data_IF_774124312886
#
_entry.id   IF_774124312886
#
_cell.length_a   1.000
_cell.length_b   1.000
_cell.length_c   1.000
_cell.angle_alpha   90.00
_cell.angle_beta   90.00
_cell.angle_gamma   90.00
#
_symmetry.space_group_name_H-M   'P 1'
#
loop_
_entity.id
_entity.type
_entity.pdbx_description
1 polymer ?
#
# COMPACT_ATOMS: atom_id res chain seq x y z
N UNK A 1 12.60 -20.21 -16.16
CA UNK A 1 11.91 -21.06 -15.01
C UNK A 1 12.59 -22.83 -14.91
N UNK A 2 12.74 -21.76 -13.58
CA UNK A 2 14.19 -23.18 -12.56
C UNK A 2 12.63 -24.13 -12.18
N UNK A 3 13.05 -25.39 -12.48
CA UNK A 3 12.34 -26.52 -12.30
C UNK A 3 10.78 -26.83 -12.80
N UNK A 4 10.40 -26.12 -13.34
CA UNK A 4 8.80 -26.15 -14.00
C UNK A 4 7.89 -25.44 -13.32
N UNK A 5 9.16 -24.59 -12.02
CA UNK A 5 8.05 -24.00 -11.34
C UNK A 5 7.45 -22.86 -11.82
N UNK A 6 6.28 -21.99 -11.60
CA UNK A 6 5.63 -20.69 -11.85
C UNK A 6 6.22 -19.98 -10.44
N UNK A 7 6.99 -20.22 -9.39
CA UNK A 7 7.46 -19.69 -8.07
C UNK A 7 8.68 -18.50 -8.75
N UNK A 8 8.23 -17.79 -8.72
CA UNK A 8 9.05 -16.46 -8.37
C UNK A 8 9.93 -16.50 -10.05
N UNK A 9 10.45 -15.01 -10.03
CA UNK A 9 11.33 -15.04 -11.44
C UNK A 9 11.87 -13.28 -11.14
N UNK A 10 13.17 -13.10 -11.44
CA UNK A 10 13.63 -11.93 -12.17
C UNK A 10 12.81 -11.08 -13.05
N UNK A 11 12.80 -9.37 -12.88
CA UNK A 11 12.49 -9.13 -14.13
C UNK A 11 13.10 -8.84 -15.39
N UNK A 12 14.73 -8.86 -15.07
CA UNK A 12 15.63 -9.10 -16.16
C UNK A 12 15.21 -10.33 -16.91
N UNK A 13 14.51 -11.27 -16.31
CA UNK A 13 13.95 -12.57 -17.15
C UNK A 13 13.09 -12.24 -18.75
N UNK A 14 13.11 -11.26 -18.69
CA UNK A 14 12.10 -10.74 -19.71
C UNK A 14 13.21 -10.64 -21.03
N UNK A 15 13.93 -9.70 -20.78
CA UNK A 15 15.18 -9.83 -21.92
C UNK A 15 16.07 -10.16 -22.10
N UNK A 16 16.05 -11.87 -21.45
CA UNK A 16 16.98 -13.25 -21.56
C UNK A 16 16.41 -13.97 -22.44
N UNK A 17 14.45 -13.85 -22.16
CA UNK A 17 13.77 -14.93 -22.71
C UNK A 17 12.74 -14.47 -23.56
N UNK A 18 12.89 -12.92 -23.87
CA UNK A 18 12.17 -12.28 -25.17
C UNK A 18 12.05 -13.02 -26.05
N UNK A 19 13.14 -13.53 -26.70
CA UNK A 19 13.01 -14.40 -27.84
C UNK A 19 12.19 -15.77 -27.93
N UNK A 20 12.06 -16.60 -26.75
CA UNK A 20 10.78 -17.35 -26.55
C UNK A 20 9.83 -17.35 -26.34
N UNK A 21 9.54 -16.33 -25.59
CA UNK A 21 8.46 -15.45 -25.01
C UNK A 21 7.64 -14.75 -26.36
N UNK A 22 8.18 -14.39 -27.20
CA UNK A 22 7.71 -13.63 -28.40
C UNK A 22 6.29 -14.14 -28.43
N UNK A 23 6.09 -15.33 -29.55
CA UNK A 23 4.85 -15.89 -29.42
C UNK A 23 4.38 -16.84 -27.79
N UNK A 24 4.52 -15.86 -27.23
CA UNK A 24 4.00 -16.30 -25.70
C UNK A 24 3.42 -15.50 -24.87
N UNK A 25 3.10 -14.39 -25.38
CA UNK A 25 1.98 -13.00 -24.84
C UNK A 25 1.08 -12.81 -25.35
N UNK A 26 0.06 -12.76 -24.52
CA UNK A 26 -1.29 -12.90 -24.99
C UNK A 26 -2.57 -12.25 -24.21
N UNK A 27 -3.29 -11.12 -24.82
CA UNK A 27 -4.19 -10.67 -24.11
C UNK A 27 -4.96 -10.78 -22.94
N UNK A 28 -4.89 -10.11 -21.64
CA UNK A 28 -5.16 -10.59 -20.33
C UNK A 28 -6.81 -11.65 -20.57
N UNK A 29 -7.78 -11.73 -21.53
CA UNK A 29 -8.67 -12.15 -21.50
C UNK A 29 -8.80 -13.44 -21.81
N UNK A 30 -7.56 -13.77 -22.80
CA UNK A 30 -7.57 -15.54 -23.05
C UNK A 30 -6.84 -16.18 -21.81
N UNK A 31 -6.31 -15.90 -20.52
CA UNK A 31 -5.65 -15.96 -19.32
C UNK A 31 -5.61 -14.73 -18.22
N UNK A 32 -7.07 -14.83 -17.46
CA UNK A 32 -7.54 -13.94 -16.99
C UNK A 32 -6.25 -14.16 -15.48
N UNK A 33 -5.58 -13.17 -14.38
CA UNK A 33 -4.97 -13.39 -13.48
C UNK A 33 -5.90 -14.05 -12.33
N UNK A 34 -5.24 -15.29 -12.30
CA UNK A 34 -5.99 -15.61 -10.76
C UNK A 34 -5.35 -15.45 -9.67
N UNK A 35 -5.93 -14.64 -8.64
CA UNK A 35 -5.35 -14.66 -7.37
C UNK A 35 -4.94 -15.68 -6.29
N UNK A 36 -5.87 -16.84 -6.64
CA UNK A 36 -5.77 -17.74 -5.62
C UNK A 36 -4.65 -18.69 -6.44
N UNK A 37 -4.12 -19.44 -5.40
CA UNK A 37 -2.64 -19.29 -5.38
C UNK A 37 -3.23 -21.39 -6.50
N UNK A 38 -2.40 -22.15 -6.60
CA UNK A 38 -2.16 -23.43 -7.41
C UNK A 38 -3.57 -23.48 -8.93
N UNK A 39 -3.47 -22.11 -9.00
CA UNK A 39 -4.23 -22.27 -10.68
C UNK A 39 -3.65 -21.66 -11.61
N UNK A 40 -2.11 -21.69 -11.69
CA UNK A 40 -1.00 -20.73 -12.51
C UNK A 40 -1.14 -21.84 -13.47
N UNK A 41 -1.73 -22.32 -13.97
CA UNK A 41 -1.09 -23.19 -15.03
C UNK A 41 -2.85 -23.43 -15.66
N UNK A 42 -4.19 -22.93 -15.03
CA UNK A 42 -5.38 -22.90 -15.47
C UNK A 42 -5.72 -22.28 -16.55
N UNK A 43 -5.48 -22.22 -17.99
CA UNK A 43 -5.46 -21.42 -18.80
C UNK A 43 -6.11 -21.63 -20.16
N UNK A 44 -7.08 -22.57 -19.84
CA UNK A 44 -8.51 -23.68 -21.24
C UNK A 44 -8.38 -22.75 -22.28
N UNK A 45 -8.50 -21.45 -22.82
CA UNK A 45 -8.50 -20.89 -23.80
C UNK A 45 -6.96 -20.93 -24.60
N UNK A 46 -5.87 -21.02 -24.40
CA UNK A 46 -4.40 -20.63 -24.63
C UNK A 46 -4.64 -22.18 -25.41
N UNK A 47 -4.88 -23.37 -25.20
CA UNK A 47 -4.74 -24.86 -25.65
C UNK A 47 -5.49 -24.81 -26.82
N UNK A 48 -6.49 -23.73 -27.44
CA UNK A 48 -6.89 -23.32 -28.63
C UNK A 48 -5.95 -22.91 -30.10
N UNK A 49 -5.69 -23.60 -30.55
CA UNK A 49 -4.69 -23.46 -31.78
C UNK A 49 -4.84 -22.33 -32.60
N UNK A 50 -6.16 -22.28 -32.61
CA UNK A 50 -7.14 -20.81 -33.68
C UNK A 50 -6.39 -19.38 -32.40
N UNK A 51 -6.46 -19.01 -31.29
CA UNK A 51 -5.94 -17.97 -30.38
C UNK A 51 -4.70 -17.94 -30.65
N UNK A 52 -3.12 -18.80 -30.78
CA UNK A 52 -2.31 -19.07 -30.55
C UNK A 52 -2.01 -18.82 -31.79
N UNK A 53 -2.69 -18.93 -33.03
CA UNK A 53 -2.50 -18.28 -34.52
C UNK A 53 -3.19 -16.75 -35.21
N UNK A 54 -4.19 -16.80 -34.29
CA UNK A 54 -4.89 -15.43 -34.42
C UNK A 54 -4.37 -14.33 -33.66
N UNK A 55 -3.21 -14.58 -32.77
CA UNK A 55 -3.03 -13.60 -31.87
C UNK A 55 -2.25 -12.55 -32.09
N UNK A 56 -2.59 -10.73 -32.13
CA UNK A 56 -2.08 -9.86 -33.22
C UNK A 56 -1.05 -9.69 -32.00
N UNK A 57 -0.96 -9.80 -30.72
CA UNK A 57 0.62 -9.34 -29.73
C UNK A 57 1.49 -9.88 -30.06
N UNK A 58 2.52 -9.12 -30.78
CA UNK A 58 4.11 -9.14 -30.96
C UNK A 58 5.05 -8.48 -30.80
N UNK A 59 6.29 -8.32 -29.92
CA UNK A 59 6.65 -7.29 -29.39
C UNK A 59 9.28 -8.09 -29.51
N UNK A 60 9.33 -6.96 -29.88
CA UNK A 60 11.02 -6.94 -29.55
C UNK A 60 11.22 -6.32 -28.62
N UNK A 61 12.17 -6.55 -27.48
CA UNK A 61 13.31 -6.25 -26.76
C UNK A 61 14.27 -6.06 -26.84
N UNK A 62 14.70 -4.51 -27.40
CA UNK A 62 15.54 -3.98 -27.90
C UNK A 62 16.67 -3.80 -27.19
N UNK A 63 16.35 -3.51 -25.97
CA UNK A 63 17.69 -2.77 -24.84
C UNK A 63 17.20 -3.48 -23.33
N UNK A 64 18.09 -3.52 -22.50
CA UNK A 64 17.75 -3.35 -20.81
C UNK A 64 18.69 -2.40 -20.46
N UNK A 65 18.09 -1.30 -19.31
CA UNK A 65 19.14 -1.20 -18.48
C UNK A 65 18.66 -1.07 -17.39
N UNK A 66 20.10 -1.07 -16.51
CA UNK A 66 19.63 -1.39 -15.14
C UNK A 66 20.23 -0.16 -14.13
N UNK A 67 19.43 0.02 -13.03
CA UNK A 67 20.07 1.31 -12.31
C UNK A 67 19.24 1.25 -10.97
N UNK A 68 20.93 1.58 -10.23
CA UNK A 68 20.88 1.16 -8.59
C UNK A 68 20.68 2.51 -7.88
N UNK A 69 21.22 3.76 -8.62
CA UNK A 69 21.05 5.35 -7.77
C UNK A 69 19.98 5.83 -7.77
N UNK A 70 19.09 6.58 -7.00
CA UNK A 70 18.29 7.73 -7.30
C UNK A 70 18.08 8.63 -8.26
N UNK A 71 19.46 9.39 -8.65
CA UNK A 71 19.50 10.29 -9.63
C UNK A 71 19.53 9.82 -10.98
N UNK A 72 20.14 8.44 -11.08
CA UNK A 72 19.97 7.84 -12.85
C UNK A 72 18.39 7.02 -12.33
N UNK A 73 18.15 6.70 -11.86
CA UNK A 73 16.68 6.54 -11.67
C UNK A 73 15.72 7.36 -12.15
N UNK A 74 15.88 8.60 -11.50
CA UNK A 74 14.76 9.58 -11.90
C UNK A 74 15.17 10.38 -12.79
N UNK A 75 16.17 10.60 -13.58
CA UNK A 75 16.82 11.04 -14.97
C UNK A 75 16.50 9.78 -16.25
N UNK A 76 16.40 8.49 -16.02
CA UNK A 76 15.75 7.68 -16.86
C UNK A 76 14.25 7.72 -16.75
N UNK A 77 13.40 7.65 -15.73
CA UNK A 77 12.21 7.73 -16.02
C UNK A 77 11.43 9.19 -16.32
N UNK A 78 12.06 10.00 -16.16
CA UNK A 78 12.30 11.36 -17.22
C UNK A 78 12.59 11.52 -18.77
N UNK A 79 13.45 10.90 -19.03
CA UNK A 79 14.12 10.51 -20.02
C UNK A 79 12.47 9.50 -20.91
N UNK A 80 12.62 8.84 -20.61
CA UNK A 80 11.69 7.52 -21.27
C UNK A 80 10.08 8.01 -21.22
N UNK A 81 9.78 8.75 -20.33
CA UNK A 81 8.26 8.86 -20.00
C UNK A 81 7.80 7.15 -19.87
N UNK A 82 8.64 6.25 -19.24
CA UNK A 82 7.53 4.77 -19.31
C UNK A 82 8.06 4.59 -18.47
N UNK A 83 6.93 3.91 -17.33
CA UNK A 83 6.73 2.60 -16.09
C UNK A 83 8.12 1.98 -15.94
N UNK A 84 8.87 1.80 -15.08
CA UNK A 84 10.18 1.17 -14.94
C UNK A 84 9.74 0.42 -14.09
N UNK A 85 10.07 -0.90 -14.11
CA UNK A 85 9.68 -1.90 -13.02
C UNK A 85 10.75 -1.85 -12.25
N UNK A 86 10.66 -1.75 -10.58
CA UNK A 86 11.37 -2.32 -9.40
C UNK A 86 11.38 -3.08 -8.88
N UNK A 87 12.41 -3.54 -8.59
CA UNK A 87 13.08 -4.78 -7.42
C UNK A 87 13.69 -4.48 -6.42
N UNK A 88 13.31 -4.85 -5.43
CA UNK A 88 14.24 -4.73 -3.70
C UNK A 88 13.53 -5.79 -2.94
N UNK A 89 14.59 -6.03 -1.77
CA UNK A 89 14.38 -7.47 -0.81
C UNK A 89 13.13 -6.33 0.07
N UNK A 90 12.28 -7.65 0.03
CA UNK A 90 11.53 -6.71 1.15
C UNK A 90 11.93 -7.36 2.69
N UNK A 91 11.38 -6.29 3.72
CA UNK A 91 11.95 -6.36 4.96
C UNK A 91 10.93 -6.50 6.03
N UNK A 92 11.18 -7.12 6.76
CA UNK A 92 10.50 -7.23 8.27
C UNK A 92 10.81 -6.31 9.29
N UNK A 93 10.45 -6.21 10.19
CA UNK A 93 10.89 -5.53 11.52
C UNK A 93 10.87 -6.18 12.60
N UNK A 94 11.79 -6.25 13.05
CA UNK A 94 11.64 -7.13 14.54
C UNK A 94 11.20 -5.88 15.67
N UNK A 95 9.96 -5.81 16.07
CA UNK A 95 9.70 -4.40 16.92
C UNK A 95 9.90 -5.43 18.87
N UNK A 96 10.05 -4.61 19.76
CA UNK A 96 10.15 -5.10 21.14
C UNK A 96 9.05 -4.22 22.04
N UNK A 97 8.56 -5.53 22.76
CA UNK A 97 7.86 -4.67 23.82
C UNK A 97 8.27 -4.31 24.72
N UNK A 98 8.64 -3.68 25.66
CA UNK A 98 8.76 -3.15 27.10
C UNK A 98 8.13 -3.77 28.18
N UNK A 99 8.62 -4.42 29.28
CA UNK A 99 8.33 -5.63 30.44
C UNK A 99 7.92 -4.72 31.72
N UNK A 100 6.99 -3.34 31.17
CA UNK A 100 6.88 -2.11 31.97
C UNK A 100 5.36 -1.65 32.28
N UNK A 101 4.88 -1.73 33.29
CA UNK A 101 3.20 -1.41 32.90
C UNK A 101 2.20 -2.47 33.33
N UNK A 102 0.99 -2.21 33.20
CA UNK A 102 -0.53 -3.14 33.87
C UNK A 102 -0.70 -4.57 32.85
N UNK A 103 -0.27 -4.11 31.75
CA UNK A 103 -0.57 -5.07 30.18
C UNK A 103 0.83 -5.66 29.85
N UNK A 104 1.61 -5.11 29.49
CA UNK A 104 2.90 -5.05 28.95
C UNK A 104 3.98 -6.27 29.67
N UNK A 105 3.85 -6.04 31.18
CA UNK A 105 4.89 -6.41 32.41
C UNK A 105 4.16 -8.14 33.28
N UNK A 106 3.08 -8.20 32.61
CA UNK A 106 2.26 -9.39 32.77
C UNK A 106 1.91 -10.06 31.53
N UNK A 107 3.61 -10.12 30.60
CA UNK A 107 3.36 -11.13 29.60
C UNK A 107 4.37 -12.36 30.08
N UNK A 108 4.04 -13.32 30.31
CA UNK A 108 4.77 -14.39 30.41
C UNK A 108 6.33 -14.97 30.36
N UNK A 109 6.48 -14.12 29.28
CA UNK A 109 7.80 -13.61 28.34
C UNK A 109 8.51 -12.71 29.37
N UNK A 110 8.10 -12.04 30.37
CA UNK A 110 8.63 -11.15 30.50
C UNK A 110 9.24 -11.04 31.93
N UNK A 111 10.07 -12.27 31.97
CA UNK A 111 10.88 -13.01 32.94
C UNK A 111 12.44 -13.04 32.64
N UNK A 112 13.48 -12.89 33.68
CA UNK A 112 14.65 -12.37 33.24
C UNK A 112 15.32 -13.50 32.51
N UNK A 113 14.72 -14.05 32.24
CA UNK A 113 15.70 -15.96 31.21
C UNK A 113 15.52 -15.75 29.84
N UNK A 114 14.31 -14.70 29.71
CA UNK A 114 13.91 -14.81 28.32
C UNK A 114 14.29 -13.06 27.49
N UNK A 115 13.61 -11.99 28.38
CA UNK A 115 13.41 -10.79 27.98
C UNK A 115 14.90 -10.60 27.33
N UNK A 116 15.38 -9.19 26.63
CA UNK A 116 16.38 -9.06 26.17
C UNK A 116 16.48 -7.34 26.28
N UNK A 117 17.84 -7.11 26.08
CA UNK A 117 17.87 -4.87 26.26
C UNK A 117 17.17 -4.58 25.79
N UNK A 118 16.38 -3.48 26.20
CA UNK A 118 15.27 -3.05 24.87
C UNK A 118 15.79 -1.98 24.20
N UNK A 119 15.79 -1.53 23.30
CA UNK A 119 16.43 -1.03 22.32
C UNK A 119 16.36 0.38 22.45
N UNK A 120 17.34 1.53 22.05
CA UNK A 120 17.82 2.89 22.47
C UNK A 120 16.03 3.67 22.33
N UNK A 121 14.84 3.46 21.72
CA UNK A 121 13.84 4.02 21.39
C UNK A 121 13.05 3.35 22.55
N UNK A 122 13.11 2.72 23.20
CA UNK A 122 12.38 2.39 24.54
C UNK A 122 13.33 2.43 25.64
N UNK A 123 13.84 3.80 26.51
CA UNK A 123 14.47 3.95 27.31
C UNK A 123 13.86 3.77 28.68
N UNK A 124 12.38 3.39 28.87
CA UNK A 124 12.14 3.42 30.32
C UNK A 124 11.84 1.78 30.59
N UNK A 125 12.61 1.09 29.96
CA UNK A 125 12.60 -0.62 30.35
C UNK A 125 14.19 -0.81 30.07
N UNK A 126 14.60 -2.21 30.61
CA UNK A 126 15.81 -2.82 30.35
C UNK A 126 15.48 -4.22 29.96
N UNK A 127 14.34 -4.07 29.98
CA UNK A 127 13.72 -6.02 29.66
C UNK A 127 12.73 -5.99 28.61
N UNK A 128 12.92 -6.37 27.43
CA UNK A 128 12.14 -6.52 26.42
C UNK A 128 11.88 -7.92 25.60
N UNK A 129 11.01 -7.83 25.58
CA UNK A 129 10.60 -9.05 24.72
C UNK A 129 9.81 -8.74 23.10
N UNK A 130 10.43 -9.73 22.26
CA UNK A 130 10.04 -9.55 20.73
C UNK A 130 8.34 -9.57 20.46
N UNK A 131 8.14 -8.52 20.13
CA UNK A 131 6.61 -8.59 19.44
C UNK A 131 7.04 -9.65 18.32
N UNK A 132 5.23 -10.15 18.05
CA UNK A 132 5.08 -11.02 16.78
C UNK A 132 5.35 -9.65 15.26
N UNK A 133 6.47 -10.69 14.59
CA UNK A 133 6.76 -10.19 13.09
C UNK A 133 6.17 -9.23 12.60
N UNK A 134 6.50 -8.20 12.22
CA UNK A 134 5.66 -7.26 11.42
C UNK A 134 6.14 -7.09 9.76
N UNK A 135 5.71 -7.05 8.76
CA UNK A 135 5.81 -7.22 7.59
C UNK A 135 6.89 -5.60 7.51
N UNK A 136 7.13 -4.80 8.47
CA UNK A 136 7.93 -3.77 8.29
C UNK A 136 6.92 -2.44 7.43
N UNK A 137 5.83 -2.49 7.48
CA UNK A 137 5.09 -1.44 7.26
C UNK A 137 4.17 -0.57 8.04
N UNK A 138 4.15 0.57 8.00
CA UNK A 138 3.73 1.08 8.62
C UNK A 138 1.74 0.95 7.99
N UNK A 139 0.29 1.36 8.98
CA UNK A 139 -0.59 1.12 8.21
C UNK A 139 -1.17 3.03 7.25
N UNK A 140 -0.14 3.33 6.96
CA UNK A 140 -0.44 4.31 5.82
C UNK A 140 -0.01 3.87 4.67
N UNK A 141 0.50 2.12 4.66
CA UNK A 141 1.16 1.33 2.89
C UNK A 141 2.59 1.39 3.26
N UNK A 142 3.40 2.40 3.73
CA UNK A 142 5.01 2.89 3.80
C UNK A 142 5.59 2.00 4.31
N UNK A 143 6.43 1.51 3.60
CA UNK A 143 7.31 0.71 4.32
C UNK A 143 8.48 1.52 5.27
N UNK A 144 8.59 0.87 6.75
CA UNK A 144 9.41 1.62 7.85
C UNK A 144 10.93 1.37 7.24
N UNK A 145 11.63 2.40 7.40
CA UNK A 145 12.94 2.44 7.79
C UNK A 145 13.30 2.07 9.52
N UNK A 146 13.86 0.92 9.99
CA UNK A 146 14.02 0.51 11.24
C UNK A 146 15.66 -0.27 11.40
N UNK A 147 16.09 -0.01 13.02
CA UNK A 147 17.22 -0.59 13.09
C UNK A 147 17.06 -2.43 13.14
N UNK A 148 15.92 -2.54 13.42
CA UNK A 148 15.71 -4.14 13.60
C UNK A 148 15.00 -5.02 12.39
N UNK A 149 15.63 -4.17 11.66
CA UNK A 149 15.01 -4.76 9.94
C UNK A 149 16.23 -6.17 10.17
N UNK A 150 15.39 -7.38 9.23
CA UNK A 150 16.04 -8.53 8.80
C UNK A 150 14.92 -8.63 7.42
N UNK A 151 16.09 -9.91 6.57
CA UNK A 151 15.55 -10.10 5.13
C UNK A 151 14.17 -10.67 5.42
N UNK A 152 12.99 -10.41 4.76
CA UNK A 152 11.70 -11.26 4.87
C UNK A 152 12.22 -12.12 3.31
N UNK A 153 11.96 -13.84 4.14
CA UNK A 153 11.70 -14.38 2.83
C UNK A 153 10.99 -15.15 2.09
N UNK A 154 10.21 -14.57 1.11
CA UNK A 154 8.89 -14.28 0.65
C UNK A 154 8.28 -13.59 -0.48
N UNK A 155 7.44 -14.10 -0.99
CA UNK A 155 6.40 -12.98 -1.75
C UNK A 155 5.45 -12.77 -1.69
N UNK A 156 5.21 -11.48 -1.24
CA UNK A 156 3.66 -11.50 -0.25
C UNK A 156 3.68 -9.76 -0.67
N UNK A 157 2.93 -8.92 -1.86
CA UNK A 157 2.12 -8.03 -2.11
C UNK A 157 1.01 -8.02 -0.81
N UNK A 158 0.78 -6.98 0.29
CA UNK A 158 0.59 -7.53 1.70
C UNK A 158 -1.19 -6.78 1.59
N UNK A 159 -2.06 -6.75 2.31
CA UNK A 159 -3.28 -6.19 2.57
C UNK A 159 -3.39 -5.07 3.52
N UNK A 160 -3.77 -3.69 2.97
CA UNK A 160 -3.45 -2.93 4.29
C UNK A 160 -4.89 -2.21 4.72
N UNK A 161 -5.25 -2.09 5.96
CA UNK A 161 -5.98 -1.71 6.51
C UNK A 161 -5.52 -0.50 7.08
N UNK A 162 -6.13 0.71 7.32
CA UNK A 162 -5.63 1.99 7.79
C UNK A 162 -6.10 2.94 8.72
N UNK A 163 -5.53 2.70 9.60
CA UNK A 163 -5.96 3.02 10.91
C UNK A 163 -5.76 4.56 11.35
N UNK A 164 -4.88 4.92 10.11
CA UNK A 164 -3.90 6.18 10.08
C UNK A 164 -4.60 7.27 9.70
N UNK A 165 -5.79 6.81 8.66
CA UNK A 165 -6.98 7.67 7.53
C UNK A 165 -7.83 7.83 8.85
N UNK A 166 -8.17 7.17 9.68
CA UNK A 166 -9.50 7.62 10.81
C UNK A 166 -9.64 8.96 11.02
N UNK A 167 -10.89 9.41 10.63
CA UNK A 167 -11.33 11.05 11.35
C UNK A 167 -11.12 10.90 12.74
N UNK A 168 -10.27 11.81 13.12
CA UNK A 168 -10.02 12.53 14.27
C UNK A 168 -10.69 14.30 14.50
N UNK A 169 -11.31 14.09 15.48
CA UNK A 169 -12.03 15.36 15.56
C UNK A 169 -10.94 16.50 16.29
N UNK A 170 -10.23 17.93 15.66
CA UNK A 170 -9.56 18.58 15.96
C UNK A 170 -10.39 19.99 16.56
N UNK A 171 -9.22 20.36 17.64
CA UNK A 171 -9.17 21.96 18.01
C UNK A 171 -9.87 22.87 17.01
N UNK A 172 -9.61 22.63 15.46
CA UNK A 172 -10.20 23.53 14.60
C UNK A 172 -11.79 23.35 14.34
N UNK A 173 -12.31 22.64 14.82
CA UNK A 173 -13.68 21.90 14.84
C UNK A 173 -14.43 22.62 15.73
N UNK A 174 -13.50 23.34 16.90
CA UNK A 174 -14.72 24.03 17.78
C UNK A 174 -15.08 23.16 19.15
N UNK A 175 -14.82 22.05 18.74
CA UNK A 175 -15.62 20.89 20.28
C UNK A 175 -14.42 19.73 19.86
N UNK A 176 -14.65 19.42 20.79
CA UNK A 176 -13.06 18.33 21.35
C UNK A 176 -13.44 17.34 22.08
N UNK A 177 -15.01 17.02 22.43
CA UNK A 177 -15.44 15.99 23.06
C UNK A 177 -16.78 14.91 22.10
N UNK A 178 -17.20 13.59 22.72
CA UNK A 178 -18.10 13.14 21.50
C UNK A 178 -18.95 14.08 20.63
N UNK A 179 -19.48 15.03 21.23
CA UNK A 179 -20.91 16.27 20.67
C UNK A 179 -19.83 16.45 19.00
N UNK A 180 -18.32 16.17 19.19
CA UNK A 180 -17.94 16.80 17.77
C UNK A 180 -18.12 15.56 16.93
N UNK A 181 -17.64 14.56 17.55
CA UNK A 181 -17.88 12.98 16.57
C UNK A 181 -19.02 12.61 16.36
N UNK A 182 -20.21 13.08 16.96
CA UNK A 182 -21.17 12.95 16.73
C UNK A 182 -22.28 13.87 15.83
N UNK A 183 -21.36 14.61 15.31
CA UNK A 183 -22.08 16.00 14.47
C UNK A 183 -22.07 15.85 12.83
N UNK A 184 -23.18 16.35 12.75
CA UNK A 184 -23.21 16.02 11.29
C UNK A 184 -22.67 17.17 10.04
N UNK A 185 -21.54 17.81 10.55
CA UNK A 185 -20.20 18.34 10.16
C UNK A 185 -19.48 17.40 10.71
N UNK A 186 -18.57 16.64 10.90
CA UNK A 186 -17.71 15.83 11.28
C UNK A 186 -17.93 14.47 10.21
N UNK A 187 -19.31 14.33 10.64
CA UNK A 187 -20.11 13.30 9.44
C UNK A 187 -19.70 13.30 7.73
N UNK A 188 -19.43 14.35 7.78
CA UNK A 188 -19.65 15.18 5.99
C UNK A 188 -18.01 15.30 6.09
N UNK A 189 -17.38 16.05 6.72
CA UNK A 189 -16.31 16.03 6.71
C UNK A 189 -15.08 14.82 6.48
N UNK A 190 -15.40 13.72 7.49
CA UNK A 190 -15.14 12.38 7.19
C UNK A 190 -15.23 11.97 5.62
N UNK A 191 -16.72 11.80 5.57
CA UNK A 191 -16.93 11.24 4.18
C UNK A 191 -16.44 12.31 3.05
N UNK A 192 -16.03 13.44 3.05
CA UNK A 192 -15.63 14.09 1.64
C UNK A 192 -13.81 13.75 1.87
N UNK A 193 -13.15 13.83 3.28
CA UNK A 193 -11.85 13.34 2.97
C UNK A 193 -11.17 11.56 2.86
N UNK A 194 -12.86 10.78 2.96
CA UNK A 194 -12.68 9.40 2.47
C UNK A 194 -11.39 9.02 3.99
N UNK A 195 -12.16 9.07 5.14
CA UNK A 195 -11.66 8.89 6.33
C UNK A 195 -12.60 8.59 7.16
N UNK A 196 -12.45 6.86 7.71
CA UNK A 196 -13.26 6.16 8.19
C UNK A 196 -13.80 7.01 9.88
N UNK A 197 -15.22 7.02 10.30
CA UNK A 197 -15.36 8.33 11.38
C UNK A 197 -15.88 7.53 12.58
N UNK A 198 -16.21 6.09 11.73
CA UNK A 198 -17.04 5.04 13.21
C UNK A 198 -15.94 3.67 13.00
N UNK A 199 -15.73 3.31 14.53
CA UNK A 199 -15.38 2.23 14.43
C UNK A 199 -15.81 0.83 15.19
N UNK A 200 -15.35 -0.42 14.79
CA UNK A 200 -16.45 -1.45 15.22
C UNK A 200 -15.09 -1.98 16.03
N UNK A 201 -15.79 -2.68 17.02
CA UNK A 201 -15.14 -4.04 17.90
C UNK A 201 -14.64 -5.11 17.52
N UNK A 202 -13.32 -5.24 17.32
CA UNK A 202 -12.83 -7.10 16.34
C UNK A 202 -12.55 -7.81 17.60
N UNK A 203 -11.47 -7.11 18.31
CA UNK A 203 -10.79 -8.01 19.45
C UNK A 203 -11.44 -7.69 20.72
N UNK A 204 -12.14 -8.65 21.35
CA UNK A 204 -12.61 -8.32 22.53
C UNK A 204 -12.20 -8.27 23.95
N UNK A 205 -10.21 -8.74 23.82
CA UNK A 205 -9.80 -8.32 24.77
C UNK A 205 -9.52 -7.03 24.99
N UNK A 206 -9.40 -6.16 24.17
CA UNK A 206 -9.21 -4.83 24.21
C UNK A 206 -10.21 -3.80 23.99
N UNK A 207 -11.33 -4.24 23.26
CA UNK A 207 -12.34 -3.25 23.08
C UNK A 207 -13.50 -4.35 23.81
N UNK A 208 -15.02 -3.66 23.68
CA UNK A 208 -16.18 -4.04 23.62
C UNK A 208 -17.22 -4.14 22.89
N UNK A 209 -17.88 -5.48 22.09
CA UNK A 209 -18.07 -5.74 21.50
C UNK A 209 -20.05 -4.74 21.50
N UNK A 210 -20.14 -4.54 20.07
CA UNK A 210 -21.09 -3.55 19.93
C UNK A 210 -21.24 -2.11 20.65
N UNK A 211 -20.14 -1.57 20.94
CA UNK A 211 -19.42 -0.78 21.45
C UNK A 211 -19.59 0.09 20.34
N UNK A 212 -19.68 1.55 19.42
CA UNK A 212 -19.07 2.31 18.63
C UNK A 212 -17.71 3.01 18.84
N UNK A 213 -16.52 3.27 18.06
CA UNK A 213 -15.59 3.35 18.69
C UNK A 213 -15.33 5.00 17.77
N UNK A 214 -15.00 5.72 18.48
CA UNK A 214 -14.26 7.07 17.61
C UNK A 214 -13.12 7.35 17.83
N UNK A 215 -12.07 7.62 17.06
CA UNK A 215 -10.30 7.77 16.99
C UNK A 215 -10.31 9.42 17.60
N UNK A 216 -9.83 9.56 19.05
CA UNK A 216 -9.70 10.74 19.80
C UNK A 216 -8.03 11.34 19.36
N UNK A 217 -7.52 11.00 20.19
CA UNK A 217 -5.88 11.09 19.90
C UNK A 217 -4.68 9.94 19.64
N UNK A 218 -3.28 10.27 19.42
CA UNK A 218 -2.15 9.44 19.86
C UNK A 218 -1.41 9.98 20.33
N UNK A 219 -0.69 9.31 20.86
CA UNK A 219 1.01 9.53 21.61
C UNK A 219 2.09 8.57 20.82
N UNK A 220 2.84 9.17 20.79
CA UNK A 220 3.69 8.12 20.46
C UNK A 220 4.71 7.41 21.76
N UNK A 221 5.01 5.82 21.75
CA UNK A 221 5.77 5.47 23.06
C UNK A 221 7.19 4.95 22.50
N UNK A 222 7.46 4.86 21.64
CA UNK A 222 8.77 4.20 21.21
C UNK A 222 8.30 3.09 20.59
N UNK A 223 9.86 3.27 19.69
CA UNK A 223 9.97 1.49 18.51
C UNK A 223 8.76 1.41 18.15
N UNK A 224 7.80 2.98 17.27
CA UNK A 224 7.04 2.78 16.49
C UNK A 224 5.44 2.27 16.94
N UNK A 225 5.79 1.95 18.13
CA UNK A 225 4.67 1.42 19.13
C UNK A 225 3.62 3.18 19.30
N UNK A 226 2.71 3.37 19.64
CA UNK A 226 1.28 3.94 19.98
C UNK A 226 0.45 3.98 21.05
N UNK A 227 0.49 5.06 22.21
CA UNK A 227 -1.20 4.81 22.98
C UNK A 227 -1.70 5.45 22.06
N UNK A 228 -2.70 5.10 21.81
CA UNK A 228 -3.88 5.16 20.89
C UNK A 228 -5.36 5.68 22.09
N UNK A 229 -6.29 6.77 22.08
CA UNK A 229 -7.06 6.75 22.63
C UNK A 229 -8.34 7.17 21.95
N UNK A 230 -9.45 6.49 21.92
CA UNK A 230 -10.79 6.81 21.54
C UNK A 230 -12.15 6.79 22.71
N UNK A 231 -13.00 7.69 21.91
CA UNK A 231 -14.55 7.64 22.77
C UNK A 231 -15.21 6.57 22.31
N UNK A 232 -15.40 5.68 23.58
CA UNK A 232 -16.20 4.20 23.36
C UNK A 232 -17.27 4.75 23.70
N UNK A 233 -18.00 4.77 22.88
CA UNK A 233 -19.80 5.60 22.39
C UNK A 233 -20.74 4.24 22.91
N UNK A 234 -21.80 3.85 23.49
CA UNK A 234 -22.85 3.16 23.52
C UNK A 234 -24.17 3.94 22.97
N UNK A 235 -24.91 3.05 21.77
CA UNK A 235 -25.40 4.09 21.59
C UNK A 235 -26.92 3.37 21.64
N UNK A 236 -27.07 2.63 22.80
CA UNK A 236 -28.64 2.43 23.84
C UNK A 236 -28.63 3.33 24.82
N UNK A 237 -28.17 3.46 25.40
CA UNK A 237 -27.73 4.77 26.65
C UNK A 237 -27.39 5.85 26.36
N UNK A 238 -26.71 6.21 25.02
CA UNK A 238 -26.01 7.28 24.62
C UNK A 238 -24.87 7.76 25.22
N UNK A 239 -24.31 6.84 26.42
CA UNK A 239 -23.31 7.66 26.88
C UNK A 239 -21.88 7.19 26.02
N UNK A 240 -20.87 7.98 26.74
CA UNK A 240 -19.66 7.75 26.08
C UNK A 240 -18.92 7.73 27.31
N UNK A 241 -17.41 7.60 27.38
CA UNK A 241 -16.43 7.14 27.76
C UNK A 241 -15.01 7.38 27.31
N UNK A 242 -14.04 7.88 28.10
CA UNK A 242 -12.90 7.56 27.76
C UNK A 242 -11.67 6.72 27.48
N UNK A 243 -11.52 5.76 26.98
CA UNK A 243 -10.49 4.82 26.74
C UNK A 243 -9.09 4.95 25.96
N UNK A 244 -8.24 3.92 26.42
CA UNK A 244 -6.76 4.10 25.99
C UNK A 244 -6.53 3.17 25.75
N UNK A 245 -5.83 2.55 24.68
CA UNK A 245 -5.40 1.07 24.43
C UNK A 245 -4.02 1.06 25.18
N UNK A 246 -3.16 -0.08 25.61
CA UNK A 246 -1.81 -0.10 25.92
C UNK A 246 -0.84 0.03 24.87
N UNK A 247 0.29 0.74 24.89
CA UNK A 247 0.81 0.81 23.85
C UNK A 247 1.17 -0.69 23.36
N UNK A 248 0.99 -0.15 21.72
CA UNK A 248 0.51 -1.09 20.45
C UNK A 248 1.55 -0.50 19.10
N UNK A 249 1.70 -1.66 18.39
CA UNK A 249 2.12 -1.26 17.23
C UNK A 249 0.49 -0.77 16.55
N UNK A 250 1.06 -0.17 15.63
CA UNK A 250 -0.22 0.33 14.63
C UNK A 250 -0.81 -1.31 13.62
N UNK A 251 -0.56 -1.90 13.79
CA UNK A 251 -1.10 -3.13 12.99
C UNK A 251 -1.74 -3.82 14.22
N UNK A 252 -1.36 -3.86 14.98
CA UNK A 252 -2.30 -4.14 16.07
C UNK A 252 -3.87 -3.54 16.44
N UNK A 253 -3.07 -2.45 16.36
CA UNK A 253 -4.46 -1.12 16.87
C UNK A 253 -5.42 -1.71 15.88
N UNK A 254 -5.07 -1.67 14.45
CA UNK A 254 -5.68 -1.87 13.30
C UNK A 254 -6.62 -3.70 13.25
N UNK A 255 -5.90 -4.40 14.15
CA UNK A 255 -6.80 -5.56 14.23
C UNK A 255 -7.62 -5.72 15.45
N UNK A 256 -7.72 -4.80 16.20
CA UNK A 256 -8.30 -4.62 17.10
C UNK A 256 -9.46 -3.96 16.91
N UNK A 257 -9.50 -2.94 16.00
CA UNK A 257 -10.83 -1.39 15.49
C UNK A 257 -11.20 -1.93 13.99
N UNK A 258 -12.13 -2.31 13.32
CA UNK A 258 -12.45 -1.93 12.41
C UNK A 258 -13.75 -1.38 11.83
N UNK A 259 -13.28 -0.28 10.59
CA UNK A 259 -13.92 0.75 10.48
C UNK A 259 -15.18 0.41 9.71
N UNK A 260 -16.05 1.09 9.94
CA UNK A 260 -17.44 0.58 9.11
C UNK A 260 -17.45 1.56 8.40
N UNK A 261 -17.06 2.43 7.92
CA UNK A 261 -17.08 3.41 6.30
C UNK A 261 -15.92 2.54 5.48
N UNK A 262 -15.97 1.25 4.52
CA UNK A 262 -15.27 1.17 3.88
C UNK A 262 -15.21 2.00 1.91
N UNK A 263 -13.74 2.60 1.85
CA UNK A 263 -13.58 3.24 0.58
C UNK A 263 -13.30 2.24 -0.26
N UNK A 264 -13.66 2.11 -1.59
CA UNK A 264 -12.91 1.08 -2.63
C UNK A 264 -11.43 2.32 -3.10
N UNK A 265 -10.55 1.51 -3.29
CA UNK A 265 -9.46 2.03 -4.14
C UNK A 265 -9.65 2.40 -5.60
N UNK A 266 -9.08 3.90 -5.85
CA UNK A 266 -9.23 4.35 -6.94
C UNK A 266 -8.56 2.99 -8.47
N UNK A 267 -9.41 2.04 -9.24
CA UNK A 267 -8.65 1.21 -9.72
C UNK A 267 -7.86 1.59 -11.19
N UNK A 268 -7.67 2.96 -10.96
CA UNK A 268 -6.72 3.56 -11.94
C UNK A 268 -5.47 4.20 -11.52
N UNK A 269 -5.55 4.21 -10.21
CA UNK A 269 -3.93 4.28 -9.08
C UNK A 269 -3.45 2.98 -8.86
N UNK A 270 -2.05 2.81 -8.69
CA UNK A 270 -1.67 1.92 -7.91
C UNK A 270 -1.99 1.98 -6.79
N UNK A 271 -2.51 0.76 -5.97
CA UNK A 271 -3.01 1.03 -4.48
C UNK A 271 -1.39 2.06 -3.21
N UNK A 272 -2.17 1.70 -1.72
CA UNK A 272 -1.18 2.80 -1.43
C UNK A 272 -0.12 2.93 -0.73
N UNK A 273 0.41 1.37 -0.98
CA UNK A 273 2.02 1.29 -0.89
C UNK A 273 3.20 1.75 -1.74
N UNK A 274 4.07 2.52 -0.56
CA UNK A 274 4.99 3.43 -0.85
C UNK A 274 6.46 2.66 -0.29
N UNK A 275 7.30 2.65 -1.27
CA UNK A 275 8.73 2.83 -0.58
C UNK A 275 9.75 4.05 -0.23
N UNK A 276 9.67 4.83 0.66
CA UNK A 276 10.29 6.17 1.35
C UNK A 276 11.99 5.97 0.92
N UNK A 277 12.40 6.97 0.15
CA UNK A 277 13.62 7.13 -0.25
C UNK A 277 14.31 6.51 0.91
N UNK A 278 14.19 6.97 2.45
CA UNK A 278 15.35 6.47 3.51
C UNK A 278 15.19 5.33 3.84
N UNK A 279 13.63 4.17 3.54
CA UNK A 279 13.86 2.61 3.67
C UNK A 279 14.58 2.35 2.08
N UNK A 280 14.61 3.01 1.34
CA UNK A 280 15.33 2.48 0.13
C UNK A 280 16.46 2.74 0.09
N UNK A 281 16.72 3.63 1.16
CA UNK A 281 18.42 4.05 1.30
C UNK A 281 18.93 2.44 2.40
N UNK A 282 18.12 2.82 3.51
CA UNK A 282 18.37 1.60 4.28
C UNK A 282 18.72 0.38 3.66
N UNK A 283 17.46 -0.15 3.12
CA UNK A 283 17.61 -1.89 2.59
C UNK A 283 18.47 -2.07 1.76
N UNK A 284 19.16 -1.01 0.85
CA UNK A 284 20.48 -0.92 -0.01
C UNK A 284 21.39 -1.29 0.42
N UNK A 285 21.96 -0.52 1.51
CA UNK A 285 22.78 -0.31 2.07
C UNK A 285 23.06 -1.72 3.77
N UNK A 286 21.92 -2.45 3.59
CA UNK A 286 21.86 -3.36 4.45
C UNK A 286 22.27 -4.83 3.95
N UNK A 287 21.08 -5.02 3.07
CA UNK A 287 20.68 -6.35 2.27
C UNK A 287 21.19 -6.17 0.94
N UNK A 288 21.49 -5.12 -0.09
CA UNK A 288 21.50 -4.92 -1.55
C UNK A 288 20.39 -5.20 -1.68
N UNK A 289 19.98 -5.46 -3.42
CA UNK A 289 19.16 -5.79 -4.11
C UNK A 289 18.12 -4.87 -4.31
N UNK A 290 18.12 -3.10 -4.04
CA UNK A 290 17.31 -2.44 -4.99
C UNK A 290 18.07 -2.02 -5.91
N UNK A 291 17.07 -2.20 -7.04
CA UNK A 291 17.68 -1.88 -8.44
C UNK A 291 16.03 -2.07 -9.54
N UNK A 292 16.43 -0.60 -10.86
CA UNK A 292 15.36 -0.42 -11.37
C UNK A 292 15.86 -1.01 -12.62
N UNK A 293 14.76 -1.78 -13.47
CA UNK A 293 15.09 -2.09 -14.68
C UNK A 293 14.29 -0.84 -16.10
N UNK A 294 15.06 -0.87 -17.15
CA UNK A 294 14.36 0.26 -18.04
C UNK A 294 14.35 -0.79 -19.28
N UNK A 295 13.10 -0.84 -19.99
CA UNK A 295 13.13 -1.94 -21.06
C UNK A 295 12.80 -1.07 -22.45
N UNK A 296 13.89 -1.27 -23.46
CA UNK A 296 13.29 -0.42 -24.93
C UNK A 296 12.45 -1.63 -25.29
N UNK A 297 11.03 -1.97 -25.50
CA UNK A 297 10.44 -2.85 -25.70
C UNK A 297 9.36 -2.29 -27.26
N UNK A 298 9.93 -2.54 -28.26
CA UNK A 298 9.36 -2.47 -29.30
C UNK A 298 7.86 -3.37 -30.04
N UNK A 299 6.88 -2.80 -29.98
CA UNK A 299 5.13 -3.64 -30.68
C UNK A 299 5.43 -3.21 -31.94
N UNK A 300 5.47 -4.66 -32.56
CA UNK A 300 4.64 -4.71 -33.89
C UNK A 300 3.33 -4.35 -34.30
N UNK A 301 2.91 -3.37 -35.56
CA UNK A 301 1.99 -2.69 -36.06
C UNK A 301 0.64 -3.39 -35.34
N UNK A 302 1.20 -4.77 -35.93
CA UNK A 302 -0.24 -5.56 -36.00
C UNK A 302 -0.67 -5.35 -33.86
N UNK A 303 -0.06 -5.33 -33.54
CA UNK A 303 -0.30 -5.57 -31.76
C UNK A 303 -1.63 -4.46 -31.32
N UNK A 304 -1.30 -3.33 -32.24
CA UNK A 304 -2.42 -2.55 -31.84
C UNK A 304 -3.61 -2.30 -32.96
N UNK A 305 -4.77 -2.26 -32.03
CA UNK A 305 -6.23 -2.54 -32.19
C UNK A 305 -6.68 -0.79 -33.23
N UNK A 306 -5.73 -0.24 -33.32
CA UNK A 306 -6.03 0.80 -34.24
C UNK A 306 -5.78 0.03 -35.71
N UNK A 307 -4.46 -0.91 -35.63
CA UNK A 307 -4.27 -1.19 -37.23
C UNK A 307 -5.40 -2.33 -37.63
N UNK A 308 -6.19 -3.14 -36.89
CA UNK A 308 -7.26 -4.15 -37.43
C UNK A 308 -7.32 -4.24 -38.74
N UNK A 309 -7.83 -2.99 -39.29
CA UNK A 309 -8.17 -2.94 -40.94
C UNK A 309 -6.53 -3.75 -42.05
N UNK A 310 -5.32 -3.42 -41.49
CA UNK A 310 -4.55 -3.49 -42.34
C UNK A 310 -3.98 -4.83 -42.27
N UNK A 311 -4.67 -5.66 -40.50
CA UNK A 311 -4.04 -7.12 -40.56
C UNK A 311 -5.62 -7.67 -40.52
N UNK A 312 -6.52 -8.02 -41.68
CA UNK A 312 -7.77 -8.89 -41.05
C UNK A 312 -7.77 -10.41 -40.71
N UNK A 313 -6.83 -11.00 -41.08
CA UNK A 313 -6.32 -12.28 -40.77
C UNK A 313 -6.00 -12.29 -39.16
N UNK A 314 -5.91 -11.76 -38.22
CA UNK A 314 -5.69 -11.41 -37.07
C UNK A 314 -7.29 -11.44 -35.87
N UNK A 315 -7.01 -12.06 -35.16
CA UNK A 315 -8.49 -11.63 -33.94
C UNK A 315 -8.02 -10.59 -32.79
N UNK A 316 -8.51 -9.54 -33.20
CA UNK A 316 -8.49 -8.34 -32.25
C UNK A 316 -9.59 -8.17 -31.13
N UNK A 317 -10.61 -9.30 -31.16
CA UNK A 317 -11.61 -9.47 -30.22
C UNK A 317 -11.33 -9.48 -28.72
N UNK A 318 -10.36 -10.49 -28.61
CA UNK A 318 -9.16 -10.40 -27.25
C UNK A 318 -8.46 -9.49 -26.88
N UNK A 319 -8.26 -8.79 -28.02
CA UNK A 319 -7.03 -7.33 -27.43
C UNK A 319 -8.07 -6.50 -27.15
N UNK A 320 -9.71 -5.97 -27.70
CA UNK A 320 -10.44 -5.45 -27.27
C UNK A 320 -11.18 -5.37 -26.14
N UNK A 321 -11.69 -6.71 -25.86
CA UNK A 321 -11.70 -7.53 -24.28
C UNK A 321 -10.70 -6.93 -23.17
N UNK A 322 -9.51 -6.83 -23.79
CA UNK A 322 -8.63 -6.95 -22.56
C UNK A 322 -7.75 -4.97 -22.52
N UNK A 323 -8.54 -4.52 -23.64
CA UNK A 323 -8.21 -3.24 -23.18
C UNK A 323 -9.21 -2.42 -21.96
N UNK A 324 -8.53 -1.58 -21.20
CA UNK A 324 -8.72 -1.72 -20.04
C UNK A 324 -8.97 0.44 -20.13
N UNK A 325 -10.09 1.08 -19.92
CA UNK A 325 -10.00 2.71 -19.71
C UNK A 325 -9.34 3.08 -18.53
N UNK A 326 -8.06 3.33 -18.75
CA UNK A 326 -7.87 4.40 -17.22
C UNK A 326 -7.71 6.12 -17.64
N UNK A 327 -8.97 6.11 -15.97
CA UNK A 327 -8.88 7.50 -16.28
C UNK A 327 -7.64 8.64 -16.15
N UNK A 328 -7.65 9.43 -17.37
CA UNK A 328 -6.50 10.58 -16.93
C UNK A 328 -6.13 11.18 -15.42
N UNK A 329 -5.60 10.62 -14.95
CA UNK A 329 -5.62 11.54 -13.76
C UNK A 329 -4.99 12.58 -14.13
N UNK A 330 -5.49 13.57 -13.77
CA UNK A 330 -4.65 15.09 -13.88
C UNK A 330 -3.57 15.14 -14.52
N UNK A 331 -2.26 15.58 -15.63
CA UNK A 331 -1.49 14.91 -15.40
C UNK A 331 -0.03 15.46 -14.76
N UNK A 332 0.25 14.03 -14.13
CA UNK A 332 1.60 13.99 -12.80
C UNK A 332 2.09 15.59 -13.26
N UNK A 333 1.84 16.09 -12.10
CA UNK A 333 2.26 17.21 -11.69
C UNK A 333 3.83 17.52 -10.92
N UNK A 334 4.24 16.45 -11.26
CA UNK A 334 5.46 16.01 -10.70
C UNK A 334 5.46 15.82 -9.05
N UNK A 335 6.42 15.38 -8.47
CA UNK A 335 6.79 14.93 -7.16
C UNK A 335 6.43 16.08 -5.83
N UNK A 336 6.05 15.78 -4.79
CA UNK A 336 5.47 17.20 -4.15
C UNK A 336 6.93 17.69 -3.70
N UNK A 337 7.38 18.65 -3.92
CA UNK A 337 6.68 20.17 -3.54
C UNK A 337 6.18 20.61 -5.07
N UNK A 338 5.98 19.78 -6.27
CA UNK A 338 6.36 20.67 -7.33
C UNK A 338 4.77 20.41 -8.40
N UNK A 339 3.80 20.11 -7.79
CA UNK A 339 2.56 19.93 -7.97
C UNK A 339 1.83 21.48 -8.11
N UNK A 340 0.82 21.82 -9.30
CA UNK A 340 0.98 22.76 -9.70
C UNK A 340 -0.26 23.62 -8.82
N UNK A 341 0.49 24.92 -7.93
CA UNK A 341 -0.30 25.43 -6.94
C UNK A 341 -1.62 25.36 -7.20
N UNK A 342 -2.17 25.36 -6.17
CA UNK A 342 -3.69 24.98 -5.94
C UNK A 342 -4.34 26.39 -6.49
N UNK A 343 -5.56 26.89 -7.65
CA UNK A 343 -5.84 27.78 -7.96
C UNK A 343 -6.62 28.44 -6.97
N UNK A 344 -6.33 29.05 -6.26
CA UNK A 344 -7.31 29.97 -5.34
C UNK A 344 -8.76 30.19 -5.77
N UNK A 345 -9.72 29.19 -5.11
CA UNK A 345 -11.34 30.05 -5.90
C UNK A 345 -11.54 31.13 -5.80
N UNK A 346 -11.60 31.39 -6.82
CA UNK A 346 -12.46 33.06 -6.93
C UNK A 346 -12.81 33.89 -5.66
N UNK A 347 -12.46 34.76 -5.25
CA UNK A 347 -12.41 35.49 -3.94
C UNK A 347 -14.25 36.10 -4.23
N UNK A 348 -15.25 36.43 -4.01
CA UNK A 348 -16.10 36.96 -3.66
C UNK A 348 -16.05 38.29 -4.29
N UNK A 349 -16.31 38.51 -5.19
CA UNK A 349 -16.32 40.04 -5.37
C UNK A 349 -16.71 40.91 -4.76
N UNK A 350 -16.08 41.29 -3.68
CA UNK A 350 -16.55 42.84 -2.81
C UNK A 350 -17.40 43.93 -3.54
N UNK A 351 -18.76 43.91 -3.32
CA UNK A 351 -19.83 45.07 -4.31
C UNK A 351 -18.84 45.99 -3.60
N UNK A 352 -18.44 47.19 -4.26
CA UNK A 352 -17.83 48.53 -4.11
C UNK A 352 -19.37 49.00 -4.31
N UNK A 353 -19.89 49.40 -3.00
CA UNK A 353 -20.49 50.27 -2.40
C UNK A 353 -19.97 51.79 -2.86
N UNK A 354 -20.69 51.98 -4.08
CA UNK A 354 -20.89 53.63 -4.21
C UNK A 354 -20.87 54.67 -2.74
N UNK A 355 -20.45 55.49 -2.45
CA UNK A 355 -20.68 56.61 -2.41
C UNK A 355 -19.46 57.49 -2.73
#
# INVERSE_FOLDING_TARGET
VWRNSTEGGEVPLLYYLHKGLKDSVFPTRVCPYTSSPGHDWDCPELDDAFVRKSNPLSFTVNDMGTFYDQASIKHKLVQSGLAMPVSTTLVSVQHMYPCVGKLLANDPRCVAATCQLCPPELPMATCCVPADSTHGQNMDGEFLAHSGMQVEDGHTMVHAFLPFNWYVPTQDDGVVDIAACLSDDSVQYAALNRQPLHLTCVDDAYCVPGRVYFAKNRTSYGDRMHVMCFWEYDPTDKSSKHVCLPPMLQETIARTFEPDEIYENDSDLCGFYFLPYDTISQVSALFQGFFVNSFDVEWAPQSYLANREKFPHLNYSLVQASTFTQHSSSRFDGPFPFAHKYKPMNQPTQHRRRH
#
